data_IF_245999364961
#
_entry.id   IF_245999364961
#
_cell.length_a   1.000
_cell.length_b   1.000
_cell.length_c   1.000
_cell.angle_alpha   90.00
_cell.angle_beta   90.00
_cell.angle_gamma   90.00
#
_symmetry.space_group_name_H-M   'P 1'
#
loop_
_entity.id
_entity.type
_entity.pdbx_description
1 polymer ?
#
# COMPACT_ATOMS: atom_id res chain seq x y z
N UNK A 1 -17.68 19.06 -9.86
CA UNK A 1 -17.20 20.53 -10.18
C UNK A 1 -16.61 20.28 -11.32
N UNK A 2 -16.93 20.00 -12.28
CA UNK A 2 -16.13 18.74 -13.13
C UNK A 2 -15.06 19.44 -14.00
N UNK A 3 -14.24 18.24 -14.18
CA UNK A 3 -12.77 18.97 -14.14
C UNK A 3 -12.68 18.95 -16.18
N UNK A 4 -13.76 18.24 -16.83
CA UNK A 4 -13.85 18.57 -17.87
C UNK A 4 -14.89 19.25 -18.71
N UNK A 5 -14.80 20.19 -19.52
CA UNK A 5 -15.41 20.82 -21.12
C UNK A 5 -14.91 20.46 -22.32
N UNK A 6 -15.87 21.16 -22.84
CA UNK A 6 -15.31 21.04 -24.09
C UNK A 6 -15.61 22.08 -25.09
N UNK A 7 -15.14 22.67 -26.03
CA UNK A 7 -15.04 22.92 -27.27
C UNK A 7 -16.64 22.98 -28.23
N UNK A 8 -16.54 23.95 -28.77
CA UNK A 8 -17.84 24.05 -29.75
C UNK A 8 -17.37 22.69 -30.88
N UNK A 9 -15.89 22.90 -31.45
CA UNK A 9 -15.74 21.49 -32.40
C UNK A 9 -15.83 20.09 -31.39
N UNK A 10 -16.18 20.08 -29.99
CA UNK A 10 -15.95 18.84 -29.75
C UNK A 10 -14.50 18.56 -28.88
N UNK A 11 -13.32 19.33 -28.61
CA UNK A 11 -12.34 19.35 -28.47
C UNK A 11 -12.28 19.11 -26.77
N UNK A 12 -12.01 18.13 -26.02
CA UNK A 12 -11.52 17.84 -24.55
C UNK A 12 -10.81 19.59 -23.94
N UNK A 13 -11.75 20.22 -23.34
CA UNK A 13 -11.02 21.01 -22.17
C UNK A 13 -10.41 20.62 -21.20
N UNK A 14 -9.42 20.06 -20.62
CA UNK A 14 -9.45 19.16 -19.14
C UNK A 14 -8.59 20.35 -18.29
N UNK A 15 -9.12 20.78 -17.39
CA UNK A 15 -8.85 22.30 -16.34
C UNK A 15 -7.66 21.87 -15.66
N UNK A 16 -7.49 20.82 -15.35
CA UNK A 16 -5.94 20.28 -14.68
C UNK A 16 -4.84 20.51 -15.59
N UNK A 17 -4.85 20.18 -16.81
CA UNK A 17 -3.73 19.89 -18.17
C UNK A 17 -3.37 21.04 -18.61
N UNK A 18 -4.35 22.50 -18.57
CA UNK A 18 -4.14 23.43 -19.13
C UNK A 18 -3.56 24.50 -18.69
N UNK A 19 -2.29 24.71 -19.55
CA UNK A 19 -1.24 25.63 -18.94
C UNK A 19 -1.78 27.14 -18.77
N UNK A 20 -0.97 27.79 -17.81
CA UNK A 20 -1.28 28.70 -17.12
C UNK A 20 -1.87 29.98 -18.29
N UNK A 21 -1.36 30.44 -19.42
CA UNK A 21 -1.73 31.20 -20.27
C UNK A 21 -2.95 30.68 -20.84
N UNK A 22 -3.55 29.16 -21.29
CA UNK A 22 -4.51 29.04 -21.72
C UNK A 22 -5.57 29.23 -20.71
N UNK A 23 -5.40 28.79 -19.58
CA UNK A 23 -6.42 28.76 -18.59
C UNK A 23 -6.80 30.46 -18.91
N UNK A 24 -5.72 31.42 -18.40
CA UNK A 24 -6.08 32.77 -18.22
C UNK A 24 -7.01 33.41 -19.08
N UNK A 25 -5.97 32.83 -20.74
CA UNK A 25 -6.90 33.30 -21.81
C UNK A 25 -8.45 32.86 -21.63
N UNK A 26 -8.28 31.40 -21.70
CA UNK A 26 -10.20 30.88 -21.19
C UNK A 26 -11.04 31.85 -19.76
N UNK A 27 -10.36 32.09 -18.99
CA UNK A 27 -10.91 32.61 -17.96
C UNK A 27 -11.47 34.10 -18.12
N UNK A 28 -10.12 34.64 -18.99
CA UNK A 28 -10.61 36.38 -19.27
C UNK A 28 -11.56 36.50 -20.38
N UNK A 29 -11.78 35.65 -21.28
CA UNK A 29 -12.55 35.56 -22.60
C UNK A 29 -13.86 36.22 -22.45
N UNK A 30 -14.20 36.67 -22.67
CA UNK A 30 -16.54 37.08 -22.16
C UNK A 30 -17.17 35.63 -23.26
N UNK A 31 -16.59 35.90 -24.42
CA UNK A 31 -16.84 34.34 -25.03
C UNK A 31 -16.42 33.31 -25.52
N UNK A 32 -15.99 32.74 -23.98
CA UNK A 32 -15.47 31.67 -23.92
C UNK A 32 -15.91 30.56 -24.73
N UNK A 33 -14.95 29.77 -25.45
CA UNK A 33 -15.14 28.15 -26.55
C UNK A 33 -15.17 27.15 -25.49
N UNK A 34 -15.69 27.04 -24.36
CA UNK A 34 -16.35 25.97 -23.08
C UNK A 34 -17.73 25.79 -22.82
N UNK A 35 -17.57 24.43 -23.07
CA UNK A 35 -19.30 24.03 -22.62
C UNK A 35 -18.94 23.12 -21.65
N UNK A 36 -19.87 22.96 -20.77
CA UNK A 36 -19.87 21.89 -20.05
C UNK A 36 -20.74 20.30 -21.16
N UNK A 37 -19.83 19.42 -20.25
CA UNK A 37 -20.52 17.99 -20.80
C UNK A 37 -21.65 17.61 -20.33
N UNK A 38 -22.77 17.49 -21.39
CA UNK A 38 -23.89 16.85 -21.69
C UNK A 38 -25.28 18.39 -21.41
N UNK A 39 -24.28 19.58 -21.43
CA UNK A 39 -25.07 21.05 -20.81
C UNK A 39 -25.52 22.10 -21.84
N UNK A 40 -26.27 22.75 -22.19
CA UNK A 40 -26.55 24.15 -23.13
C UNK A 40 -25.71 25.38 -22.80
N UNK A 41 -25.14 25.24 -21.17
CA UNK A 41 -24.32 26.41 -20.74
C UNK A 41 -22.79 26.31 -21.17
N UNK A 42 -21.93 27.55 -21.40
CA UNK A 42 -21.13 27.91 -21.03
C UNK A 42 -20.50 27.65 -19.85
N UNK A 43 -18.85 26.30 -20.05
CA UNK A 43 -18.26 26.65 -18.60
C UNK A 43 -18.00 28.06 -17.95
N UNK A 44 -17.91 27.48 -16.76
CA UNK A 44 -17.24 29.25 -15.92
C UNK A 44 -16.21 28.60 -15.42
N UNK A 45 -14.82 28.89 -15.88
CA UNK A 45 -13.45 28.41 -15.07
C UNK A 45 -13.45 29.33 -13.72
N UNK A 46 -13.04 27.80 -13.13
CA UNK A 46 -13.16 28.63 -11.31
C UNK A 46 -11.93 27.81 -10.63
N UNK A 47 -11.50 27.66 -9.64
CA UNK A 47 -10.80 27.35 -8.56
C UNK A 47 -10.86 27.24 -7.72
N UNK A 48 -10.92 25.86 -6.81
CA UNK A 48 -11.31 25.24 -5.40
C UNK A 48 -10.61 26.05 -4.20
N UNK A 49 -10.92 25.86 -3.17
CA UNK A 49 -10.14 26.07 -2.28
C UNK A 49 -8.33 25.28 -2.12
N UNK A 50 -8.41 24.37 -2.52
CA UNK A 50 -7.44 23.48 -2.88
C UNK A 50 -6.39 23.91 -3.95
N UNK A 51 -6.98 24.85 -4.60
CA UNK A 51 -6.33 25.29 -6.27
C UNK A 51 -6.67 24.43 -7.15
N UNK A 52 -7.70 23.39 -7.24
CA UNK A 52 -8.06 22.63 -8.37
C UNK A 52 -8.79 23.52 -9.44
N UNK A 53 -7.60 23.78 -10.54
CA UNK A 53 -8.78 24.31 -11.79
C UNK A 53 -10.19 23.05 -11.72
N UNK A 54 -11.04 23.60 -12.15
CA UNK A 54 -12.36 23.02 -12.68
C UNK A 54 -13.21 24.25 -13.50
N UNK A 55 -14.16 23.47 -14.03
CA UNK A 55 -15.60 23.96 -14.78
C UNK A 55 -16.53 23.63 -14.30
N UNK A 56 -17.52 25.16 -13.53
CA UNK A 56 -18.23 25.32 -13.26
C UNK A 56 -19.61 25.32 -13.97
N UNK A 57 -20.86 24.93 -14.00
CA UNK A 57 -22.15 25.33 -14.34
C UNK A 57 -22.66 26.73 -14.42
N UNK A 58 -23.30 27.60 -15.69
CA UNK A 58 -23.83 28.73 -15.07
C UNK A 58 -24.86 28.60 -13.92
N UNK A 59 -25.16 30.14 -13.66
CA UNK A 59 -26.31 30.14 -12.46
C UNK A 59 -27.61 30.08 -13.15
N UNK A 60 -27.98 28.91 -12.72
CA UNK A 60 -29.80 28.68 -12.83
C UNK A 60 -29.76 27.49 -13.73
N UNK A 61 -28.91 26.38 -14.12
CA UNK A 61 -28.51 25.33 -14.29
C UNK A 61 -28.33 24.36 -13.43
N UNK A 62 -29.48 23.34 -13.60
CA UNK A 62 -29.32 22.05 -12.67
C UNK A 62 -28.05 21.96 -12.73
N UNK A 63 -27.31 21.70 -11.68
CA UNK A 63 -26.14 20.35 -11.07
C UNK A 63 -26.76 19.02 -11.24
N UNK A 64 -26.27 17.95 -11.95
CA UNK A 64 -26.33 16.92 -11.77
C UNK A 64 -26.05 16.07 -10.67
N UNK A 65 -26.07 15.54 -9.50
CA UNK A 65 -25.73 14.95 -8.54
C UNK A 65 -25.40 15.92 -6.97
N UNK A 66 -24.68 14.55 -6.29
CA UNK A 66 -24.02 15.26 -5.01
C UNK A 66 -22.63 16.79 -5.37
N UNK A 67 -22.96 17.87 -4.29
CA UNK A 67 -21.59 18.20 -4.22
C UNK A 67 -20.63 17.73 -4.27
N UNK A 68 -19.77 17.34 -5.67
CA UNK A 68 -18.20 17.02 -5.15
C UNK A 68 -17.56 17.89 -4.34
N UNK A 69 -16.71 17.20 -2.92
CA UNK A 69 -15.67 18.41 -2.71
C UNK A 69 -14.52 18.40 -2.95
N UNK A 70 -13.81 19.46 -2.73
CA UNK A 70 -12.59 20.29 -3.09
C UNK A 70 -12.08 18.79 -2.81
N UNK A 71 -11.45 18.38 -1.66
CA UNK A 71 -10.37 16.86 -2.18
C UNK A 71 -10.82 15.95 -3.01
N UNK A 72 -12.03 15.53 -3.23
CA UNK A 72 -12.29 14.48 -4.32
C UNK A 72 -11.75 15.10 -5.88
N UNK A 73 -12.10 16.35 -5.85
CA UNK A 73 -11.47 17.21 -7.03
C UNK A 73 -9.94 17.42 -7.31
N UNK A 74 -9.51 17.50 -6.66
CA UNK A 74 -8.03 17.90 -5.83
C UNK A 74 -7.45 16.37 -6.61
N UNK A 75 -7.79 14.83 -5.66
CA UNK A 75 -7.33 13.84 -6.52
C UNK A 75 -7.65 13.30 -7.36
N UNK A 76 -8.89 13.65 -8.09
CA UNK A 76 -9.27 13.58 -9.48
C UNK A 76 -7.90 14.40 -10.59
N UNK A 77 -7.80 15.52 -10.04
CA UNK A 77 -6.83 16.36 -10.88
C UNK A 77 -5.20 15.64 -10.96
N UNK A 78 -4.85 15.46 -9.76
CA UNK A 78 -3.74 14.43 -9.59
C UNK A 78 -3.28 13.35 -10.36
N UNK A 79 -4.60 12.41 -10.44
CA UNK A 79 -4.51 11.10 -10.94
C UNK A 79 -4.19 11.18 -12.54
N UNK A 80 -4.92 12.79 -12.98
CA UNK A 80 -4.99 12.75 -14.42
C UNK A 80 -3.70 13.68 -14.66
N UNK A 81 -3.20 14.10 -13.73
CA UNK A 81 -1.33 15.00 -14.04
C UNK A 81 -0.81 13.65 -14.14
N UNK A 82 -0.94 12.34 -13.03
CA UNK A 82 0.35 11.52 -13.16
C UNK A 82 -0.12 10.14 -13.96
N UNK A 83 -0.80 10.43 -14.74
CA UNK A 83 -1.74 9.41 -15.76
C UNK A 83 -1.15 9.97 -17.06
N UNK A 84 -1.05 11.30 -17.18
CA UNK A 84 -0.45 11.92 -18.53
C UNK A 84 0.68 11.87 -18.71
N UNK A 85 1.52 11.85 -17.32
CA UNK A 85 3.08 12.06 -16.97
C UNK A 85 3.52 10.18 -17.58
N UNK A 86 2.74 9.39 -16.95
CA UNK A 86 3.04 7.98 -17.95
C UNK A 86 3.06 8.14 -19.50
N UNK A 87 2.51 9.22 -19.80
CA UNK A 87 2.10 8.78 -21.35
C UNK A 87 0.73 7.74 -21.73
N UNK A 88 -0.18 7.96 -20.97
CA UNK A 88 -1.51 7.53 -21.31
C UNK A 88 -2.03 8.58 -21.55
N UNK A 89 -3.32 8.15 -22.11
CA UNK A 89 -4.50 8.95 -22.54
C UNK A 89 -5.38 9.55 -21.85
N UNK A 90 -5.55 10.10 -20.65
CA UNK A 90 -6.07 9.74 -19.73
C UNK A 90 -7.29 11.45 -19.82
N UNK A 91 -8.49 10.55 -19.49
CA UNK A 91 -9.57 11.63 -19.31
C UNK A 91 -10.60 11.77 -17.73
N UNK A 92 -10.68 12.84 -17.54
CA UNK A 92 -11.88 12.68 -15.94
C UNK A 92 -13.12 12.16 -16.56
N UNK A 93 -13.83 11.99 -15.78
CA UNK A 93 -15.47 11.61 -15.93
C UNK A 93 -16.10 11.15 -16.68
N UNK A 94 -15.58 10.31 -17.69
CA UNK A 94 -16.03 9.24 -18.64
C UNK A 94 -17.25 8.19 -18.24
N UNK A 95 -18.14 8.33 -19.03
CA UNK A 95 -19.33 7.00 -18.72
C UNK A 95 -19.14 6.82 -19.96
N UNK A 96 -19.86 5.81 -19.38
CA UNK A 96 -20.57 4.25 -20.73
C UNK A 96 -21.34 3.40 -19.71
N UNK A 97 -21.78 2.17 -20.53
CA UNK A 97 -22.70 0.90 -19.93
C UNK A 97 -21.51 -0.08 -19.96
N UNK A 98 -21.87 -1.09 -19.70
CA UNK A 98 -21.89 -1.94 -19.36
C UNK A 98 -22.41 -3.54 -20.31
N UNK A 99 -22.25 -4.27 -21.61
CA UNK A 99 -23.20 -5.12 -21.89
C UNK A 99 -24.21 -5.27 -21.72
N UNK A 100 -24.94 -5.41 -20.35
CA UNK A 100 -25.88 -6.00 -19.68
C UNK A 100 -26.70 -4.52 -19.17
N UNK A 101 -26.31 -3.40 -19.80
CA UNK A 101 -27.05 -1.89 -19.79
C UNK A 101 -26.66 -1.34 -18.55
N UNK A 102 -26.04 -1.45 -17.61
CA UNK A 102 -25.68 -0.91 -16.19
C UNK A 102 -24.33 0.62 -16.53
N UNK A 103 -25.66 1.89 -16.08
CA UNK A 103 -24.29 2.93 -16.41
C UNK A 103 -22.76 2.69 -15.48
N UNK A 104 -21.88 3.02 -15.95
CA UNK A 104 -20.61 3.26 -15.09
C UNK A 104 -20.32 4.45 -15.52
N UNK A 105 -19.10 5.49 -14.53
CA UNK A 105 -18.44 6.55 -14.39
C UNK A 105 -17.41 6.75 -13.62
N UNK A 106 -16.34 6.87 -14.45
CA UNK A 106 -14.46 6.53 -13.89
C UNK A 106 -14.79 8.77 -13.45
N UNK A 107 -13.78 8.24 -12.80
CA UNK A 107 -13.33 9.68 -11.81
C UNK A 107 -12.57 9.75 -12.64
N UNK A 108 -11.29 9.16 -13.40
CA UNK A 108 -10.38 9.38 -14.02
C UNK A 108 -10.50 7.81 -15.03
N UNK A 109 -10.75 8.36 -16.53
CA UNK A 109 -10.42 6.85 -17.17
C UNK A 109 -8.93 6.65 -18.40
N UNK A 110 -7.96 6.28 -18.00
CA UNK A 110 -6.41 5.69 -18.47
C UNK A 110 -6.58 5.17 -19.41
N UNK A 111 -6.19 5.17 -21.12
CA UNK A 111 -6.26 4.51 -21.83
C UNK A 111 -4.49 4.56 -22.33
N UNK A 112 -4.10 2.97 -22.65
CA UNK A 112 -2.97 3.12 -23.20
C UNK A 112 -2.79 3.28 -24.48
N UNK A 113 -1.79 3.75 -25.38
CA UNK A 113 -1.89 4.07 -26.63
C UNK A 113 -1.79 2.67 -27.32
N UNK A 114 -2.22 1.60 -28.29
CA UNK A 114 -2.27 1.00 -28.99
C UNK A 114 -2.38 -0.47 -28.02
N UNK A 115 -3.64 -0.13 -26.80
CA UNK A 115 -3.72 -1.20 -26.18
C UNK A 115 -5.51 -1.21 -26.25
N UNK A 116 -6.36 -2.06 -26.24
CA UNK A 116 -7.54 -2.25 -25.97
C UNK A 116 -8.51 -1.88 -24.54
N UNK A 117 -7.44 -2.37 -23.32
CA UNK A 117 -7.90 -2.36 -21.83
C UNK A 117 -7.35 -0.93 -21.74
N UNK A 118 -8.20 -0.15 -20.78
CA UNK A 118 -8.00 0.69 -20.00
C UNK A 118 -7.99 0.53 -18.48
N UNK A 119 -7.35 1.50 -17.56
CA UNK A 119 -7.69 1.93 -16.43
C UNK A 119 -8.42 2.75 -15.56
N UNK A 120 -9.41 2.72 -14.87
CA UNK A 120 -9.75 3.85 -13.54
C UNK A 120 -9.24 3.69 -13.12
N UNK A 121 -9.22 5.10 -13.06
CA UNK A 121 -8.41 5.77 -11.42
C UNK A 121 -9.60 6.56 -10.48
N UNK A 122 -10.21 5.39 -9.47
CA UNK A 122 -11.12 6.01 -8.30
C UNK A 122 -10.46 6.83 -7.16
N UNK A 123 -11.12 8.13 -6.89
CA UNK A 123 -11.10 8.62 -5.65
C UNK A 123 -12.48 8.77 -5.23
N UNK A 124 -12.01 7.95 -3.74
CA UNK A 124 -13.14 7.61 -2.55
C UNK A 124 -12.99 8.46 -1.45
N UNK A 125 -13.70 9.01 -1.22
CA UNK A 125 -13.69 10.42 -0.43
C UNK A 125 -14.45 10.40 0.70
N UNK A 126 -15.61 9.95 0.42
CA UNK A 126 -17.11 9.35 1.11
C UNK A 126 -16.89 8.04 1.55
N UNK A 127 -17.59 7.99 2.50
CA UNK A 127 -17.67 6.56 3.37
C UNK A 127 -18.31 5.69 2.36
N UNK A 128 -17.83 4.59 2.31
CA UNK A 128 -18.17 3.00 1.28
C UNK A 128 -17.96 2.00 1.86
N UNK A 129 -19.17 1.18 1.62
CA UNK A 129 -18.45 -0.13 2.39
C UNK A 129 -17.91 -1.05 1.19
N UNK A 130 -17.46 -1.88 1.63
CA UNK A 130 -16.56 -3.15 0.49
C UNK A 130 -17.51 -3.59 -0.64
N UNK A 131 -18.86 -4.28 -0.06
CA UNK A 131 -19.81 -4.57 -1.40
C UNK A 131 -19.96 -3.58 -2.71
N UNK A 132 -20.22 -2.26 -2.28
CA UNK A 132 -20.31 -1.35 -3.51
C UNK A 132 -18.85 -0.91 -4.00
N UNK A 133 -17.63 -1.28 -3.06
CA UNK A 133 -16.38 -1.16 -4.48
C UNK A 133 -16.17 -2.59 -5.12
N UNK A 134 -17.01 -3.47 -4.91
CA UNK A 134 -17.07 -4.93 -5.64
C UNK A 134 -18.08 -4.67 -6.67
N UNK A 135 -19.08 -4.42 -6.30
CA UNK A 135 -20.31 -4.00 -7.51
C UNK A 135 -19.72 -2.60 -8.39
N UNK A 136 -19.19 -2.10 -8.26
CA UNK A 136 -18.20 -0.99 -8.91
C UNK A 136 -16.87 -1.38 -9.94
N UNK A 137 -16.46 -2.54 -9.44
CA UNK A 137 -15.29 -3.32 -9.94
C UNK A 137 -16.13 -4.22 -10.76
N UNK A 138 -17.36 -4.64 -10.55
CA UNK A 138 -17.92 -5.77 -11.66
C UNK A 138 -17.99 -5.02 -12.93
N UNK A 139 -18.67 -4.20 -12.74
CA UNK A 139 -19.34 -3.08 -13.38
C UNK A 139 -18.07 -2.68 -14.67
N UNK A 140 -17.21 -2.23 -14.11
CA UNK A 140 -15.89 -1.91 -14.66
C UNK A 140 -15.34 -2.95 -15.92
N UNK A 141 -15.49 -3.93 -14.76
CA UNK A 141 -14.33 -5.55 -15.62
C UNK A 141 -15.79 -6.48 -16.54
N UNK A 142 -17.02 -5.56 -16.54
CA UNK A 142 -17.49 -6.24 -17.01
C UNK A 142 -17.73 -5.53 -18.83
N UNK A 143 -16.92 -4.25 -18.53
CA UNK A 143 -16.54 -2.96 -19.36
C UNK A 143 -15.12 -3.45 -20.30
N UNK A 144 -14.41 -4.24 -19.89
CA UNK A 144 -12.95 -4.50 -19.99
C UNK A 144 -11.90 -3.32 -19.23
N UNK A 145 -12.49 -2.90 -18.39
CA UNK A 145 -11.82 -1.71 -17.46
C UNK A 145 -11.29 -2.24 -16.43
N UNK A 146 -10.19 -1.91 -16.05
CA UNK A 146 -9.43 -2.49 -15.01
C UNK A 146 -9.67 -0.83 -13.48
N UNK A 147 -10.27 -1.45 -13.06
CA UNK A 147 -10.24 -0.20 -11.43
C UNK A 147 -8.73 0.25 -11.08
N UNK A 148 -8.57 1.27 -9.86
CA UNK A 148 -7.38 1.74 -9.15
C UNK A 148 -8.15 2.13 -7.97
N UNK A 149 -8.38 2.18 -6.94
CA UNK A 149 -9.01 2.82 -6.06
C UNK A 149 -8.02 3.55 -5.14
N UNK A 150 -8.17 5.04 -4.66
CA UNK A 150 -7.65 5.80 -3.90
C UNK A 150 -8.76 6.29 -2.69
N UNK A 151 -8.26 5.05 -1.36
CA UNK A 151 -9.39 5.40 -0.55
C UNK A 151 -9.15 6.27 0.77
N UNK A 152 -9.38 7.65 0.58
CA UNK A 152 -9.53 8.69 1.21
C UNK A 152 -10.48 9.31 2.77
N UNK A 153 -11.02 7.59 2.83
CA UNK A 153 -12.14 7.39 4.53
C UNK A 153 -11.58 6.84 5.13
N UNK A 154 -12.55 6.39 6.00
CA UNK A 154 -11.99 5.66 7.43
C UNK A 154 -11.83 4.55 6.99
N UNK A 155 -9.83 3.65 7.33
CA UNK A 155 -10.05 2.73 6.81
C UNK A 155 -11.19 1.29 7.52
N UNK A 156 -11.96 1.54 8.57
CA UNK A 156 -12.75 0.45 9.41
C UNK A 156 -13.47 0.11 8.33
N UNK A 157 -14.22 0.74 7.33
CA UNK A 157 -14.97 0.66 6.00
C UNK A 157 -14.51 -0.29 5.14
N UNK A 158 -13.35 -0.72 5.01
CA UNK A 158 -12.68 -1.96 4.23
C UNK A 158 -11.69 -2.56 5.42
N UNK A 159 -11.83 -3.00 6.89
CA UNK A 159 -11.38 -3.33 7.21
C UNK A 159 -11.17 -5.13 7.13
N UNK A 160 -11.71 -5.81 6.26
CA UNK A 160 -11.62 -7.10 5.94
C UNK A 160 -10.75 -7.55 4.55
N UNK A 161 -11.31 -6.47 3.61
CA UNK A 161 -10.21 -6.41 2.51
C UNK A 161 -8.07 -5.67 3.15
N UNK A 162 -8.26 -5.14 3.75
CA UNK A 162 -7.01 -4.30 4.84
C UNK A 162 -6.80 -5.68 5.20
N UNK A 163 -6.95 -6.63 6.04
CA UNK A 163 -6.51 -8.12 6.54
C UNK A 163 -5.81 -8.96 5.32
N UNK A 164 -6.85 -9.38 4.54
CA UNK A 164 -6.65 -10.36 3.52
C UNK A 164 -6.84 -9.08 1.93
N UNK A 165 -5.95 -8.98 1.71
CA UNK A 165 -5.89 -8.10 0.10
C UNK A 165 -6.19 -8.72 -0.95
N UNK A 166 -6.62 -8.00 -2.25
CA UNK A 166 -7.80 -9.12 -3.08
C UNK A 166 -6.97 -8.39 -4.59
N UNK A 167 -6.44 -8.92 -5.65
CA UNK A 167 -5.57 -8.56 -6.55
C UNK A 167 -6.64 -8.16 -7.48
N UNK A 168 -8.47 -8.23 -7.23
CA UNK A 168 -9.25 -8.05 -7.96
C UNK A 168 -10.10 -6.67 -7.70
N UNK A 169 -9.58 -6.83 -6.22
CA UNK A 169 -10.26 -4.78 -5.77
C UNK A 169 -8.33 -4.14 -5.57
N UNK A 170 -8.04 -3.22 -6.20
CA UNK A 170 -6.65 -2.80 -5.70
C UNK A 170 -7.29 -1.57 -5.24
N UNK A 171 -6.94 -1.56 -4.29
CA UNK A 171 -7.50 -0.40 -3.58
C UNK A 171 -5.90 0.06 -2.65
N UNK A 172 -5.68 0.75 -2.13
CA UNK A 172 -4.46 2.11 -1.45
C UNK A 172 -5.15 3.00 -0.85
N UNK A 173 -4.67 2.91 0.52
CA UNK A 173 -4.96 3.40 1.57
C UNK A 173 -4.52 5.08 1.06
N UNK A 174 -5.21 6.28 1.25
CA UNK A 174 -4.68 7.55 0.96
C UNK A 174 -4.85 8.40 2.55
N UNK A 175 -4.24 8.62 2.95
CA UNK A 175 -3.88 10.00 3.92
C UNK A 175 -4.02 11.46 3.48
N UNK A 176 -4.90 12.17 4.18
CA UNK A 176 -5.10 13.22 4.16
C UNK A 176 -4.19 13.98 5.62
N UNK A 177 -3.23 14.80 4.73
CA UNK A 177 -2.53 15.79 5.91
C UNK A 177 -2.07 17.38 5.35
N UNK A 178 -1.68 17.97 5.71
CA UNK A 178 -1.21 19.44 4.91
C UNK A 178 0.18 19.45 4.38
N UNK A 179 0.15 19.85 3.50
CA UNK A 179 2.06 20.21 2.66
C UNK A 179 2.36 21.33 4.07
N UNK A 180 3.52 21.58 3.35
CA UNK A 180 4.09 22.65 4.21
C UNK A 180 3.51 23.99 4.03
N UNK A 181 2.73 24.56 3.26
CA UNK A 181 2.19 25.68 2.91
C UNK A 181 0.47 25.26 3.55
N UNK A 182 0.41 24.71 4.30
CA UNK A 182 -1.01 24.33 5.07
C UNK A 182 -2.02 23.52 4.46
N UNK A 183 -2.07 23.66 3.07
CA UNK A 183 -3.35 23.24 2.18
C UNK A 183 -3.12 21.69 2.45
N UNK A 184 -4.31 21.27 2.20
CA UNK A 184 -4.72 19.94 2.25
C UNK A 184 -3.92 19.06 0.92
N UNK A 185 -3.31 18.11 1.71
CA UNK A 185 -2.51 17.05 1.02
C UNK A 185 -2.52 15.59 0.58
N UNK A 186 -3.32 14.78 -0.44
CA UNK A 186 -3.49 13.28 -0.10
C UNK A 186 -2.40 13.11 -0.55
N UNK A 187 -1.78 11.69 0.03
CA UNK A 187 -0.79 10.98 -0.14
C UNK A 187 -1.29 9.31 -0.01
N UNK A 188 -0.30 8.69 -1.07
CA UNK A 188 -0.96 6.88 -1.40
C UNK A 188 0.04 6.25 -0.09
N UNK A 189 0.09 5.53 0.46
CA UNK A 189 0.44 4.36 1.35
C UNK A 189 0.56 3.08 0.69
N UNK A 190 1.73 3.01 0.51
CA UNK A 190 2.27 1.55 0.02
C UNK A 190 3.80 1.48 0.83
N UNK A 191 4.18 -0.25 1.07
CA UNK A 191 4.99 -0.88 1.83
C UNK A 191 5.63 0.52 2.63
N UNK A 192 4.96 1.08 3.47
CA UNK A 192 5.52 1.83 4.62
C UNK A 192 6.39 3.48 3.65
N UNK A 193 5.93 3.43 2.18
CA UNK A 193 5.65 4.99 1.72
C UNK A 193 4.88 5.61 1.86
N UNK A 194 5.35 6.54 1.30
CA UNK A 194 3.88 8.00 1.30
C UNK A 194 3.99 8.66 -0.02
N UNK A 195 3.59 8.55 -1.05
CA UNK A 195 3.56 8.91 -2.25
C UNK A 195 2.56 9.93 -2.50
N UNK A 196 3.50 10.56 -3.20
CA UNK A 196 2.23 11.99 -4.15
C UNK A 196 1.64 11.53 -4.83
N UNK A 197 -0.06 11.51 -4.91
CA UNK A 197 -0.78 10.86 -6.06
C UNK A 197 -0.41 10.59 -7.48
N UNK A 198 -0.08 12.18 -7.82
CA UNK A 198 1.05 12.06 -9.82
C UNK A 198 1.77 10.78 -9.31
N UNK A 199 2.63 10.85 -8.22
CA UNK A 199 3.98 9.83 -8.49
C UNK A 199 2.83 8.52 -8.33
N UNK A 200 2.47 7.97 -7.41
CA UNK A 200 1.48 6.69 -7.51
C UNK A 200 0.97 6.06 -8.97
N UNK A 201 0.12 7.36 -9.43
CA UNK A 201 -0.81 7.18 -10.24
C UNK A 201 0.00 6.68 -11.60
N UNK A 202 1.49 7.54 -11.92
CA UNK A 202 2.78 7.58 -12.87
C UNK A 202 3.25 6.12 -12.52
N UNK A 203 3.62 6.37 -11.64
CA UNK A 203 4.67 4.72 -11.59
C UNK A 203 3.60 3.17 -11.62
N UNK A 204 2.67 3.25 -10.88
CA UNK A 204 1.44 2.09 -10.91
C UNK A 204 0.77 1.60 -12.46
N UNK A 205 1.24 2.86 -13.63
CA UNK A 205 0.40 3.11 -14.68
C UNK A 205 1.89 2.69 -15.69
N UNK A 206 3.16 2.59 -15.07
CA UNK A 206 4.20 2.21 -15.92
C UNK A 206 5.01 1.04 -15.08
N UNK A 207 4.06 0.67 -14.33
CA UNK A 207 4.61 -0.92 -13.98
C UNK A 207 5.33 -1.41 -12.49
N UNK A 208 5.21 -0.25 -11.94
CA UNK A 208 5.87 -0.09 -10.36
C UNK A 208 4.99 -0.91 -9.25
N UNK A 209 3.54 -0.95 -9.75
CA UNK A 209 2.84 -1.74 -8.84
C UNK A 209 2.45 -3.52 -9.29
N UNK A 210 3.10 -3.97 -8.32
CA UNK A 210 3.17 -5.37 -8.58
C UNK A 210 1.95 -5.74 -7.34
N UNK A 211 1.76 -6.93 -7.79
CA UNK A 211 0.83 -7.63 -6.94
C UNK A 211 1.45 -9.36 -6.63
N UNK A 212 1.99 -9.45 -5.29
CA UNK A 212 2.28 -10.58 -4.78
C UNK A 212 1.90 -11.79 -3.92
N UNK A 213 1.39 -12.89 -4.47
CA UNK A 213 0.57 -13.61 -3.54
C UNK A 213 0.15 -15.01 -4.51
N UNK A 214 0.41 -16.40 -4.32
CA UNK A 214 0.15 -17.54 -4.65
C UNK A 214 -0.28 -18.40 -3.96
N UNK A 215 -1.17 -18.32 -2.81
CA UNK A 215 -1.37 -18.81 -1.39
C UNK A 215 -0.89 -20.05 -0.69
N UNK A 216 0.92 -20.08 -1.01
CA UNK A 216 1.52 -21.12 -0.33
C UNK A 216 2.63 -20.28 0.06
N UNK A 217 3.01 -19.07 -0.68
CA UNK A 217 4.06 -18.54 -0.04
C UNK A 217 4.16 -17.35 1.35
N UNK A 218 4.44 -18.04 2.95
CA UNK A 218 4.44 -16.90 4.06
C UNK A 218 6.12 -16.58 4.21
N UNK A 219 5.56 -14.97 5.08
CA UNK A 219 6.87 -14.38 6.25
C UNK A 219 6.39 -14.83 7.32
N UNK A 220 7.78 -15.29 7.64
CA UNK A 220 7.81 -15.41 9.43
C UNK A 220 9.12 -14.39 9.53
N UNK A 221 8.92 -13.82 10.70
CA UNK A 221 10.21 -12.73 11.53
C UNK A 221 10.28 -13.51 12.32
N UNK A 222 11.77 -13.72 11.98
CA UNK A 222 13.00 -14.36 13.26
C UNK A 222 13.37 -12.88 13.24
N UNK A 223 13.68 -12.87 15.49
CA UNK A 223 14.09 -12.10 15.88
C UNK A 223 14.92 -12.51 16.83
N UNK A 224 15.47 -11.63 17.03
CA UNK A 224 17.05 -11.90 17.01
C UNK A 224 17.56 -10.75 18.13
N UNK A 225 18.37 -11.36 19.23
CA UNK A 225 18.59 -10.46 20.55
C UNK A 225 20.32 -9.99 20.18
N UNK A 226 20.41 -8.91 21.07
CA UNK A 226 21.81 -8.87 20.56
C UNK A 226 22.78 -8.33 22.05
N UNK A 227 23.84 -9.52 22.28
CA UNK A 227 24.10 -10.01 23.57
C UNK A 227 25.59 -10.11 23.25
N UNK A 228 26.34 -10.56 24.13
CA UNK A 228 28.05 -10.77 23.96
C UNK A 228 28.23 -12.32 24.46
N UNK A 229 29.39 -13.01 23.48
CA UNK A 229 29.65 -14.12 24.10
C UNK A 229 30.03 -14.11 25.39
N UNK A 230 29.58 -15.14 25.87
CA UNK A 230 29.60 -15.66 27.30
C UNK A 230 30.78 -16.30 28.05
N UNK A 231 31.86 -16.72 26.96
CA UNK A 231 32.86 -17.35 26.79
C UNK A 231 34.27 -16.29 27.44
N UNK A 232 34.80 -16.11 28.54
CA UNK A 232 35.96 -15.32 28.91
C UNK A 232 36.80 -14.73 27.52
N UNK A 233 37.02 -15.63 26.78
CA UNK A 233 38.43 -15.21 25.76
C UNK A 233 37.44 -14.66 24.55
N UNK A 234 36.48 -14.94 24.10
CA UNK A 234 35.77 -14.27 22.78
C UNK A 234 35.12 -13.18 23.22
N UNK A 235 33.79 -13.11 24.07
CA UNK A 235 33.06 -11.72 24.34
C UNK A 235 32.72 -11.06 23.24
N UNK A 236 33.01 -10.95 22.02
CA UNK A 236 32.89 -11.04 20.80
C UNK A 236 31.18 -10.36 21.14
N UNK A 237 30.36 -9.53 20.33
CA UNK A 237 28.86 -9.45 20.19
C UNK A 237 28.53 -10.08 19.32
N UNK A 238 27.05 -11.10 19.82
CA UNK A 238 26.63 -12.06 19.40
C UNK A 238 25.18 -11.81 19.01
N UNK A 239 24.67 -12.30 17.92
CA UNK A 239 23.11 -11.83 17.37
C UNK A 239 22.70 -13.35 18.20
N UNK A 240 21.52 -13.59 18.81
CA UNK A 240 20.74 -14.86 18.93
C UNK A 240 19.35 -14.67 18.88
N UNK A 241 18.53 -15.98 18.18
CA UNK A 241 17.70 -16.17 17.45
C UNK A 241 16.63 -17.02 18.39
N UNK A 242 15.71 -16.46 19.11
CA UNK A 242 14.81 -17.09 20.12
C UNK A 242 13.52 -17.13 20.11
N UNK A 243 13.17 -16.11 18.77
CA UNK A 243 11.35 -16.65 18.65
C UNK A 243 11.51 -16.35 17.35
N UNK A 244 10.43 -17.13 16.56
CA UNK A 244 9.77 -16.02 15.39
C UNK A 244 8.31 -15.65 15.54
N UNK A 245 7.66 -14.88 14.97
CA UNK A 245 6.74 -14.52 15.25
C UNK A 245 6.07 -14.19 13.15
N UNK A 246 4.23 -14.51 13.77
CA UNK A 246 3.89 -14.12 12.18
C UNK A 246 3.63 -12.82 12.31
N UNK A 247 3.86 -11.96 10.32
CA UNK A 247 3.25 -11.10 10.17
C UNK A 247 2.41 -10.40 11.23
N UNK A 248 1.63 -10.79 11.51
CA UNK A 248 0.00 -10.30 13.15
C UNK A 248 0.86 -10.38 13.84
N UNK A 249 2.03 -10.61 14.22
CA UNK A 249 2.99 -10.14 15.60
C UNK A 249 2.38 -11.87 16.51
N UNK A 250 1.72 -12.60 16.21
CA UNK A 250 1.85 -13.92 16.80
C UNK A 250 2.90 -15.00 17.14
N UNK A 251 3.64 -15.37 18.36
CA UNK A 251 4.39 -15.93 18.44
C UNK A 251 4.62 -17.75 17.79
N UNK A 252 6.00 -17.81 17.85
CA UNK A 252 5.78 -18.87 16.52
C UNK A 252 6.69 -20.04 17.60
N UNK A 253 6.17 -21.10 17.49
CA UNK A 253 8.28 -21.82 18.04
C UNK A 253 8.74 -22.00 17.55
N UNK A 254 10.08 -21.94 17.36
CA UNK A 254 10.85 -22.15 16.41
C UNK A 254 11.94 -23.17 16.10
N UNK A 255 11.07 -24.65 16.74
CA UNK A 255 11.06 -25.65 16.25
C UNK A 255 10.19 -25.82 15.25
N UNK A 256 8.53 -25.28 15.16
CA UNK A 256 7.72 -24.52 14.32
C UNK A 256 8.08 -23.97 12.96
N UNK A 257 8.87 -23.18 13.26
CA UNK A 257 9.22 -22.56 12.15
C UNK A 257 10.40 -23.02 11.77
N UNK A 258 11.47 -23.89 12.09
CA UNK A 258 11.96 -24.29 11.74
C UNK A 258 12.37 -25.77 10.38
N UNK A 259 10.72 -26.44 10.89
CA UNK A 259 10.37 -27.90 10.13
C UNK A 259 10.00 -26.76 8.89
N UNK A 260 9.39 -25.70 8.61
CA UNK A 260 9.11 -24.94 7.24
C UNK A 260 10.02 -24.77 6.32
N UNK A 261 9.49 -25.51 5.27
CA UNK A 261 10.35 -25.58 3.81
C UNK A 261 10.62 -24.03 3.63
N UNK A 262 12.14 -23.91 3.15
CA UNK A 262 12.94 -22.10 2.74
C UNK A 262 13.11 -22.19 4.44
N UNK A 263 12.90 -22.40 5.53
CA UNK A 263 13.31 -21.80 6.45
C UNK A 263 15.25 -21.77 6.86
N UNK A 264 15.59 -22.98 6.26
CA UNK A 264 17.07 -23.24 6.69
C UNK A 264 18.11 -22.37 5.58
N UNK A 265 17.32 -22.50 4.36
CA UNK A 265 18.04 -21.23 3.14
C UNK A 265 18.46 -20.05 3.67
N UNK A 266 16.58 -19.51 4.17
CA UNK A 266 16.81 -17.96 4.65
C UNK A 266 18.06 -17.65 5.97
N UNK A 267 18.02 -18.26 6.86
CA UNK A 267 18.53 -18.67 8.10
C UNK A 267 20.15 -18.52 7.64
N UNK A 268 20.59 -19.42 6.62
CA UNK A 268 21.73 -19.69 5.96
C UNK A 268 22.00 -18.11 5.32
N UNK A 269 20.92 -17.61 4.53
CA UNK A 269 21.26 -16.10 4.16
C UNK A 269 21.20 -14.67 5.26
N UNK A 270 20.66 -15.20 5.97
CA UNK A 270 20.39 -14.60 7.47
C UNK A 270 22.14 -14.02 8.03
N UNK A 271 22.68 -15.36 7.92
CA UNK A 271 24.41 -15.80 8.37
C UNK A 271 24.98 -15.21 7.67
N UNK A 272 24.45 -14.66 6.55
CA UNK A 272 25.61 -14.07 5.32
C UNK A 272 26.01 -13.03 5.59
N UNK A 273 24.67 -12.40 5.94
CA UNK A 273 24.51 -10.63 6.25
C UNK A 273 24.44 -10.16 7.35
N UNK A 274 24.65 -10.88 8.22
CA UNK A 274 24.77 -10.82 9.83
C UNK A 274 25.81 -11.47 10.03
N UNK A 275 27.01 -11.19 10.13
CA UNK A 275 28.19 -12.12 10.33
C UNK A 275 28.37 -12.40 12.07
N UNK A 276 27.49 -11.58 12.91
CA UNK A 276 27.39 -11.66 14.22
C UNK A 276 26.14 -13.20 14.24
N UNK A 277 25.30 -13.50 13.47
CA UNK A 277 24.42 -14.23 14.34
C UNK A 277 25.33 -16.08 14.27
N UNK A 278 24.50 -15.96 15.37
CA UNK A 278 24.87 -17.52 15.93
C UNK A 278 23.91 -18.73 14.81
N UNK A 279 24.61 -19.76 15.43
CA UNK A 279 24.37 -20.77 14.91
C UNK A 279 22.39 -20.70 14.55
N UNK A 280 21.92 -21.84 13.78
CA UNK A 280 20.83 -22.09 14.01
C UNK A 280 20.27 -22.66 15.30
N UNK A 281 19.31 -21.95 16.49
CA UNK A 281 19.06 -22.58 17.98
C UNK A 281 18.52 -23.74 17.90
N UNK A 282 19.25 -24.61 18.77
CA UNK A 282 18.59 -26.09 19.06
C UNK A 282 17.77 -26.24 20.56
N UNK A 283 16.88 -26.65 20.54
CA UNK A 283 15.79 -27.01 22.40
C UNK A 283 17.09 -27.68 22.84
N UNK A 284 17.45 -27.19 24.16
CA UNK A 284 18.27 -27.72 25.09
C UNK A 284 17.29 -28.03 26.61
N UNK A 285 16.44 -28.48 27.00
CA UNK A 285 15.68 -28.73 28.02
C UNK A 285 14.58 -27.67 28.56
N UNK A 286 15.45 -26.76 29.22
CA UNK A 286 14.33 -25.46 29.15
C UNK A 286 14.80 -24.42 28.34
N UNK A 287 16.13 -24.36 27.73
CA UNK A 287 16.59 -23.53 27.25
C UNK A 287 16.58 -23.37 25.90
N UNK A 288 17.16 -22.66 25.12
CA UNK A 288 18.00 -22.80 24.12
C UNK A 288 19.37 -22.63 23.87
N UNK A 289 20.29 -23.54 22.90
CA UNK A 289 21.69 -23.41 22.78
C UNK A 289 21.74 -23.17 21.28
N UNK A 290 22.97 -22.30 20.93
CA UNK A 290 23.00 -22.31 19.72
C UNK A 290 24.56 -22.19 20.01
N UNK A 291 25.54 -21.72 18.49
CA UNK A 291 27.17 -21.70 18.90
C UNK A 291 27.30 -19.96 18.33
N UNK A 292 28.31 -19.53 19.29
CA UNK A 292 28.81 -18.36 18.99
C UNK A 292 30.06 -18.50 17.39
N UNK A 293 29.24 -17.77 16.45
CA UNK A 293 29.73 -17.52 14.93
C UNK A 293 31.53 -16.86 15.28
N UNK A 294 31.88 -16.45 16.12
CA UNK A 294 33.18 -16.43 16.05
C UNK A 294 34.19 -17.53 16.75
N UNK A 295 33.51 -17.76 17.89
CA UNK A 295 34.62 -18.69 18.65
C UNK A 295 33.83 -20.65 18.73
N UNK A 296 32.87 -20.81 18.01
CA UNK A 296 32.36 -21.89 17.91
C UNK A 296 31.70 -22.77 19.18
N UNK A 297 31.98 -21.88 20.23
CA UNK A 297 31.57 -22.60 21.81
C UNK A 297 30.11 -22.30 22.08
N UNK A 298 29.40 -23.41 22.67
CA UNK A 298 27.86 -23.73 22.72
C UNK A 298 27.44 -22.27 23.78
N UNK A 299 26.92 -21.56 23.20
CA UNK A 299 25.84 -20.85 24.20
C UNK A 299 25.16 -21.12 24.47
N UNK A 300 24.34 -20.72 25.61
CA UNK A 300 22.71 -20.98 26.37
C UNK A 300 22.18 -19.97 26.80
N UNK A 301 21.02 -19.80 26.20
CA UNK A 301 19.83 -18.61 26.60
C UNK A 301 18.25 -18.98 26.85
N UNK A 302 17.64 -18.06 27.70
CA UNK A 302 16.39 -18.40 27.41
C UNK A 302 15.81 -17.22 26.99
N UNK A 303 14.56 -17.86 26.08
CA UNK A 303 13.56 -16.71 25.53
C UNK A 303 12.87 -16.03 26.02
N UNK A 304 12.73 -16.14 27.63
CA UNK A 304 12.15 -14.90 28.06
C UNK A 304 13.02 -13.99 28.92
N UNK A 305 14.05 -13.85 28.81
CA UNK A 305 14.73 -12.73 29.37
C UNK A 305 15.18 -11.42 29.00
N UNK A 306 14.49 -10.99 27.87
CA UNK A 306 14.77 -10.08 27.03
C UNK A 306 13.77 -9.01 27.31
N UNK A 307 12.85 -9.15 27.41
CA UNK A 307 11.42 -8.25 27.71
C UNK A 307 12.63 -6.68 27.70
N UNK A 308 11.90 -5.44 26.88
CA UNK A 308 12.33 -3.97 26.99
C UNK A 308 13.48 -3.90 26.12
N UNK A 309 13.69 -5.06 25.81
CA UNK A 309 15.05 -4.38 25.12
C UNK A 309 15.20 -4.34 23.68
N UNK A 310 16.05 -3.75 23.09
CA UNK A 310 16.44 -3.44 21.36
C UNK A 310 16.36 -5.32 20.73
N UNK A 311 15.49 -5.33 19.47
CA UNK A 311 15.60 -6.57 18.90
C UNK A 311 16.03 -6.12 17.44
N UNK A 312 16.49 -6.88 16.79
CA UNK A 312 16.87 -6.97 15.50
C UNK A 312 15.75 -8.38 14.42
N UNK A 313 14.94 -7.82 13.67
CA UNK A 313 13.42 -8.41 13.07
C UNK A 313 14.06 -8.67 11.78
N UNK A 314 14.62 -9.78 10.87
CA UNK A 314 14.75 -10.90 10.05
C UNK A 314 13.45 -11.28 9.31
N UNK A 315 13.00 -10.85 8.22
CA UNK A 315 12.03 -11.32 7.70
C UNK A 315 12.39 -12.13 6.93
N UNK A 316 11.50 -13.72 7.02
CA UNK A 316 12.06 -14.84 6.25
C UNK A 316 10.96 -15.48 5.39
N UNK A 317 11.44 -15.55 4.15
CA UNK A 317 10.09 -16.33 3.35
C UNK A 317 10.07 -17.97 3.31
N UNK A 318 8.81 -18.39 3.52
CA UNK A 318 8.80 -19.63 3.99
C UNK A 318 7.55 -20.56 2.93
N UNK A 319 7.62 -21.63 2.71
CA UNK A 319 6.12 -22.18 2.70
C UNK A 319 5.83 -22.61 3.65
N UNK A 320 4.36 -21.51 3.86
CA UNK A 320 3.36 -21.98 4.40
C UNK A 320 2.64 -23.34 4.63
N UNK A 321 2.48 -23.74 3.94
CA UNK A 321 2.18 -24.99 3.45
C UNK A 321 0.33 -25.10 4.54
N UNK A 322 0.28 -26.45 5.00
CA UNK A 322 -1.11 -26.57 5.73
C UNK A 322 -0.26 -26.70 7.44
N UNK A 323 0.85 -26.74 7.93
CA UNK A 323 1.14 -26.59 8.90
C UNK A 323 1.24 -25.06 9.15
N UNK A 324 1.85 -24.37 8.53
CA UNK A 324 2.12 -22.99 8.93
C UNK A 324 0.59 -22.64 9.01
N UNK A 325 0.04 -22.84 8.42
CA UNK A 325 -1.60 -22.36 7.74
C UNK A 325 -2.02 -22.61 9.62
N UNK A 326 -1.74 -23.52 10.11
CA UNK A 326 -2.49 -23.99 11.37
C UNK A 326 -2.08 -23.17 12.32
N UNK A 327 -0.41 -22.93 12.04
CA UNK A 327 0.19 -22.25 13.33
C UNK A 327 -0.33 -20.42 13.04
N UNK A 328 -0.69 -20.23 12.22
CA UNK A 328 -1.11 -18.87 12.06
C UNK A 328 -0.38 -17.79 10.94
N UNK A 329 0.28 -18.60 10.00
CA UNK A 329 1.01 -18.19 9.03
C UNK A 329 0.09 -18.14 7.78
N UNK A 330 -0.09 -16.82 7.46
CA UNK A 330 -0.59 -16.67 6.26
C UNK A 330 -0.11 -16.59 4.82
N UNK A 331 -0.56 -16.87 4.25
CA UNK A 331 0.11 -16.57 2.85
C UNK A 331 0.08 -15.49 2.55
N UNK A 332 1.56 -14.82 1.96
CA UNK A 332 1.52 -13.48 1.78
C UNK A 332 0.76 -13.21 0.55
N UNK A 333 -0.04 -12.00 0.32
CA UNK A 333 -0.85 -11.28 -0.60
C UNK A 333 -1.25 -10.11 -0.37
N UNK A 334 -0.38 -9.15 -1.41
CA UNK A 334 -0.36 -7.85 -0.94
C UNK A 334 0.42 -7.16 -2.63
N UNK A 335 -0.36 -6.38 -2.74
CA UNK A 335 0.44 -5.13 -3.54
C UNK A 335 1.18 -4.60 -3.23
N UNK A 336 2.27 -4.25 -3.69
CA UNK A 336 4.22 -3.79 -3.62
C UNK A 336 4.33 -2.87 -4.71
N UNK A 337 5.04 -2.07 -4.30
CA UNK A 337 5.65 -0.93 -4.99
C UNK A 337 7.26 -0.93 -5.44
N UNK A 338 7.83 -0.99 -6.39
CA UNK A 338 8.71 -0.87 -7.25
C UNK A 338 9.69 -2.53 -6.48
N UNK A 339 10.68 -2.35 -7.03
CA UNK A 339 11.40 -3.83 -7.13
C UNK A 339 11.26 -4.52 -5.54
N UNK A 340 11.77 -5.90 -5.76
CA UNK A 340 11.69 -6.55 -4.52
C UNK A 340 11.82 -6.14 -3.13
N UNK A 341 13.41 -6.04 -3.43
CA UNK A 341 14.66 -5.26 -2.54
C UNK A 341 14.09 -4.15 -1.82
N UNK A 342 12.92 -3.93 -2.15
CA UNK A 342 12.58 -2.86 -1.02
C UNK A 342 11.25 -2.61 -0.25
N UNK A 343 10.37 -3.80 -0.71
CA UNK A 343 9.19 -4.44 -0.28
C UNK A 343 9.47 -4.63 1.53
N UNK A 344 8.91 -3.89 2.57
CA UNK A 344 8.95 -4.12 3.84
C UNK A 344 7.54 -4.67 4.14
N UNK A 345 8.49 -5.83 5.29
CA UNK A 345 8.06 -7.21 5.86
C UNK A 345 7.73 -8.05 5.04
N UNK A 346 8.17 -7.98 4.02
CA UNK A 346 8.32 -9.24 2.48
C UNK A 346 10.10 -9.58 2.67
N UNK A 347 9.85 -11.38 2.41
CA UNK A 347 11.41 -11.73 1.80
C UNK A 347 10.92 -12.65 0.64
N UNK A 348 11.53 -13.31 -0.14
CA UNK A 348 11.50 -14.22 -1.14
C UNK A 348 11.94 -15.85 -0.49
N UNK A 349 10.81 -16.66 -0.93
CA UNK A 349 10.64 -18.12 -0.82
C UNK A 349 12.76 -18.57 -0.37
N UNK A 350 12.74 -18.72 0.71
CA UNK A 350 14.29 -19.18 1.29
C UNK A 350 15.25 -18.21 1.23
N UNK A 351 14.63 -16.76 1.50
CA UNK A 351 15.53 -15.94 1.40
C UNK A 351 15.19 -14.81 2.46
N UNK A 352 15.74 -13.59 2.54
CA UNK A 352 15.34 -12.58 4.14
C UNK A 352 14.92 -11.11 3.36
N UNK A 353 14.46 -10.61 3.68
CA UNK A 353 14.15 -9.21 3.63
C UNK A 353 14.62 -8.41 4.41
N UNK A 354 13.99 -7.09 4.33
CA UNK A 354 14.26 -6.05 4.69
C UNK A 354 14.93 -5.79 6.33
N UNK A 355 15.72 -6.22 6.85
CA UNK A 355 16.67 -5.92 8.29
C UNK A 355 15.76 -4.54 9.23
N UNK A 356 15.22 -5.01 10.36
CA UNK A 356 15.05 -3.80 10.88
C UNK A 356 15.17 -3.86 12.16
N UNK A 357 15.24 -2.26 13.60
CA UNK A 357 15.24 -2.52 14.32
C UNK A 357 13.91 -2.41 15.41
N UNK A 358 13.70 -2.93 16.30
CA UNK A 358 12.10 -2.86 16.92
C UNK A 358 12.51 -3.02 18.60
N UNK A 359 12.27 -1.73 19.62
CA UNK A 359 12.21 -1.98 20.83
C UNK A 359 11.19 -2.41 21.32
N UNK A 360 10.99 -4.18 22.29
CA UNK A 360 9.88 -4.48 22.54
C UNK A 360 9.43 -3.62 23.91
N UNK A 361 7.97 -3.54 23.85
CA UNK A 361 7.19 -3.40 24.82
C UNK A 361 7.94 -3.64 26.31
N UNK A 362 7.89 -2.92 27.16
CA UNK A 362 7.78 -3.58 28.83
C UNK A 362 6.31 -4.20 28.86
N UNK A 363 6.42 -5.79 29.12
CA UNK A 363 5.23 -6.24 30.00
C UNK A 363 4.82 -5.88 31.34
N UNK A 364 3.84 -5.25 31.96
CA UNK A 364 3.92 -4.57 33.20
C UNK A 364 3.85 -5.95 33.37
N UNK A 365 4.73 -5.88 34.73
CA UNK A 365 4.51 -7.19 35.88
C UNK A 365 3.11 -7.34 35.97
N UNK A 366 2.10 -8.45 35.75
CA UNK A 366 1.56 -8.61 37.01
C UNK A 366 1.83 -8.78 38.18
N UNK A 367 1.71 -7.93 39.22
CA UNK A 367 1.73 -8.27 40.29
C UNK A 367 0.05 -9.21 40.76
N UNK A 368 0.34 -10.44 41.02
CA UNK A 368 -0.06 -11.12 41.98
C UNK A 368 -0.84 -10.59 42.71
N UNK A 369 -1.98 -11.28 43.28
CA UNK A 369 -3.00 -10.58 44.33
C UNK A 369 -2.59 -11.20 45.47
N UNK A 370 -1.47 -10.21 45.86
CA UNK A 370 -1.05 -10.34 47.44
C UNK A 370 -2.37 -11.11 48.40
N UNK A 371 -1.58 -12.27 48.56
CA UNK A 371 -2.65 -13.07 50.23
C UNK A 371 -2.29 -12.26 51.17
N UNK A 372 -3.63 -11.51 51.20
CA UNK A 372 -3.36 -10.61 52.69
C UNK A 372 -4.33 -11.67 53.68
#
# INVERSE_FOLDING_TARGET
MPLLAYTHSGEPLVAPLLSDHQWEQLRSARNRDAWMPHGKGRAIPKVSRLGTRFFAHPPGQPTTGAKESDLHLSIKAQSLIGARAAGWDALPEQSGTTPDGHDWRADVLCRRPGKAWTVAVEAQVQLQGEEAYRQRQERYAASGIRALWLVAHEPAALHRYWREPDPYLPAFKTTVGKDRHGRPEAQVQIDGLSLAIPEFVSGALSGQLHWSGNGRHGIIMLVLHKDQCWHRTCRKTVLLAYRAETLRRMPLGLEAAQAMTGYGDAYARARAVLPDLADNPWPLRNALASRCPHCRREIRYHSHDWAGQDVVEVPIGVDAGEQGRRLGVTPHAQWHWGPESRWTRWAPLGGIGLISHRRLAMRPRRLGPGTG
#
